data_IF_063059963364
#
_entry.id   IF_063059963364
#
_cell.length_a   1.000
_cell.length_b   1.000
_cell.length_c   1.000
_cell.angle_alpha   90.00
_cell.angle_beta   90.00
_cell.angle_gamma   90.00
#
_symmetry.space_group_name_H-M   'P 1'
#
loop_
_entity.id
_entity.type
_entity.pdbx_description
1 polymer ?
#
# COMPACT_ATOMS: atom_id res chain seq x y z
N UNK A 1 -27.88 47.77 39.28
CA UNK A 1 -26.99 46.84 39.47
C UNK A 1 -27.61 46.36 38.45
N UNK A 2 -26.43 46.27 37.37
CA UNK A 2 -25.92 45.53 36.30
C UNK A 2 -26.54 44.13 35.50
N UNK A 3 -26.61 44.66 34.43
CA UNK A 3 -26.80 43.84 33.19
C UNK A 3 -26.42 42.25 33.32
N UNK A 4 -26.85 41.95 33.92
CA UNK A 4 -26.80 40.25 34.06
C UNK A 4 -27.39 39.53 33.05
N UNK A 5 -27.44 39.90 31.41
CA UNK A 5 -27.59 39.16 30.54
C UNK A 5 -27.24 39.63 29.69
N UNK A 6 -25.29 39.43 29.55
CA UNK A 6 -24.82 39.46 28.06
C UNK A 6 -24.25 37.95 28.18
N UNK A 7 -24.72 37.28 27.45
CA UNK A 7 -23.55 36.20 27.07
C UNK A 7 -22.44 36.76 25.63
N UNK A 8 -21.68 37.50 26.50
CA UNK A 8 -20.73 38.06 25.58
C UNK A 8 -19.37 36.96 25.46
N UNK A 9 -19.96 36.22 23.83
CA UNK A 9 -19.70 35.70 23.06
C UNK A 9 -20.58 34.85 21.95
N UNK A 10 -21.10 35.57 20.91
CA UNK A 10 -21.42 34.83 20.02
C UNK A 10 -20.22 33.59 19.46
N UNK A 11 -20.23 31.97 20.26
CA UNK A 11 -20.20 31.92 18.71
C UNK A 11 -19.77 31.81 17.60
N UNK A 12 -18.96 32.15 16.61
CA UNK A 12 -19.32 31.82 15.08
C UNK A 12 -19.94 31.06 14.86
N UNK A 13 -21.13 31.11 14.33
CA UNK A 13 -21.32 30.07 13.76
C UNK A 13 -20.59 29.43 12.13
N UNK A 14 -20.34 28.49 12.81
CA UNK A 14 -19.50 27.87 11.75
C UNK A 14 -20.74 27.05 11.30
N UNK A 15 -21.58 27.76 10.80
CA UNK A 15 -22.71 27.81 10.11
C UNK A 15 -21.87 26.57 8.51
N UNK A 16 -21.78 25.35 8.37
CA UNK A 16 -21.17 25.19 6.73
C UNK A 16 -22.09 25.48 5.61
N UNK A 17 -22.28 26.60 5.17
CA UNK A 17 -22.77 26.94 4.42
C UNK A 17 -22.71 26.56 2.89
N UNK A 18 -23.29 25.82 1.83
CA UNK A 18 -22.62 25.56 0.96
C UNK A 18 -23.16 26.32 -0.28
N UNK A 19 -22.43 27.36 -0.92
CA UNK A 19 -22.57 28.70 -1.62
C UNK A 19 -22.65 27.86 -3.53
N UNK A 20 -23.84 28.32 -3.76
CA UNK A 20 -24.27 28.15 -5.29
C UNK A 20 -23.66 29.45 -5.97
N UNK A 21 -23.08 29.03 -7.65
CA UNK A 21 -23.04 30.25 -8.44
C UNK A 21 -21.62 29.63 -8.93
N UNK A 22 -21.36 30.73 -10.29
CA UNK A 22 -20.37 29.87 -11.30
C UNK A 22 -18.87 30.22 -10.51
N UNK A 23 -18.95 30.96 -9.27
CA UNK A 23 -17.49 30.68 -8.69
C UNK A 23 -16.92 29.77 -7.94
N UNK A 24 -18.17 28.70 -7.61
CA UNK A 24 -18.56 27.59 -6.61
C UNK A 24 -18.62 26.65 -6.79
N UNK A 25 -19.44 26.23 -8.26
CA UNK A 25 -19.54 25.21 -9.06
C UNK A 25 -18.04 25.18 -10.23
N UNK A 26 -17.97 24.00 -10.57
CA UNK A 26 -17.22 23.60 -11.00
C UNK A 26 -17.31 23.50 -12.80
N UNK A 27 -16.96 23.77 -13.81
CA UNK A 27 -17.12 23.97 -15.41
C UNK A 27 -17.08 22.65 -15.30
N UNK A 28 -18.64 22.09 -15.86
CA UNK A 28 -18.84 20.91 -16.36
C UNK A 28 -17.89 20.45 -18.01
N UNK A 29 -17.27 19.43 -18.43
CA UNK A 29 -16.99 18.87 -19.45
C UNK A 29 -17.87 18.86 -20.17
N UNK A 30 -17.50 18.88 -21.74
CA UNK A 30 -18.77 18.55 -22.56
C UNK A 30 -18.42 17.19 -22.59
N UNK A 31 -19.31 16.45 -22.93
CA UNK A 31 -19.40 15.14 -23.06
C UNK A 31 -19.07 14.85 -24.48
N UNK A 32 -17.54 13.96 -24.39
CA UNK A 32 -16.82 13.59 -25.52
C UNK A 32 -17.81 11.74 -24.98
N UNK A 33 -17.42 11.13 -26.47
CA UNK A 33 -17.74 9.93 -26.98
C UNK A 33 -16.93 8.74 -26.50
N UNK A 34 -17.98 7.81 -25.66
CA UNK A 34 -16.92 6.88 -25.17
C UNK A 34 -16.28 6.37 -26.30
N UNK A 35 -14.67 6.55 -25.31
CA UNK A 35 -13.89 5.65 -26.07
C UNK A 35 -13.86 3.92 -26.92
N UNK A 36 -13.55 3.74 -27.64
CA UNK A 36 -14.16 2.77 -28.97
C UNK A 36 -13.27 1.58 -27.97
N UNK A 37 -13.93 0.15 -27.80
CA UNK A 37 -13.40 -0.67 -27.03
C UNK A 37 -11.91 -1.04 -26.90
N UNK A 38 -11.36 -0.74 -27.51
CA UNK A 38 -9.91 -1.45 -27.95
C UNK A 38 -8.64 -0.88 -27.11
N UNK A 39 -8.87 -1.51 -25.76
CA UNK A 39 -7.99 -1.62 -25.05
C UNK A 39 -7.60 -0.19 -24.00
N UNK A 40 -7.38 -0.66 -22.66
CA UNK A 40 -7.16 0.41 -21.77
C UNK A 40 -5.98 0.67 -21.71
N UNK A 41 -5.71 1.90 -22.42
CA UNK A 41 -4.68 3.05 -22.66
C UNK A 41 -4.27 3.35 -21.41
N UNK A 42 -3.01 2.84 -20.87
CA UNK A 42 -2.05 2.82 -20.13
C UNK A 42 -1.84 4.60 -20.24
N UNK A 43 -2.47 5.66 -19.12
CA UNK A 43 -2.25 6.82 -19.76
C UNK A 43 -0.89 7.25 -19.23
N UNK A 44 -0.36 8.21 -19.80
CA UNK A 44 0.92 8.99 -19.15
C UNK A 44 0.41 9.11 -17.48
N UNK A 45 -0.26 9.51 -17.04
CA UNK A 45 -0.30 9.36 -15.58
C UNK A 45 -0.22 8.25 -14.51
N UNK A 46 -0.57 6.83 -15.36
CA UNK A 46 -0.81 5.72 -14.52
C UNK A 46 0.25 4.72 -14.84
N UNK A 47 0.50 3.36 -14.49
CA UNK A 47 1.63 3.09 -15.02
C UNK A 47 0.56 1.23 -13.82
N UNK A 48 0.98 0.33 -15.21
CA UNK A 48 0.20 -0.96 -14.71
C UNK A 48 1.14 -2.05 -14.25
N UNK A 49 0.38 -2.21 -13.05
CA UNK A 49 1.04 -2.91 -11.91
C UNK A 49 0.87 -3.96 -11.47
N UNK A 50 -0.46 -4.68 -12.14
CA UNK A 50 -0.59 -6.06 -12.31
C UNK A 50 -2.17 -5.85 -13.18
N UNK A 51 -2.08 -7.34 -13.27
CA UNK A 51 -3.12 -7.78 -14.50
C UNK A 51 -4.14 -8.97 -14.07
N UNK A 52 -5.45 -8.85 -13.91
CA UNK A 52 -6.14 -10.08 -13.50
C UNK A 52 -6.00 -11.12 -14.27
N UNK A 53 -6.10 -12.24 -14.17
CA UNK A 53 -6.53 -13.28 -15.25
C UNK A 53 -5.07 -14.67 -14.92
N UNK A 54 -4.57 -14.20 -13.80
CA UNK A 54 -3.39 -15.37 -13.38
C UNK A 54 -4.13 -16.53 -12.83
N UNK A 55 -3.60 -17.65 -12.99
CA UNK A 55 -4.20 -19.13 -12.56
C UNK A 55 -3.76 -18.82 -10.95
N UNK A 56 -4.97 -19.06 -9.88
CA UNK A 56 -4.83 -19.05 -8.51
C UNK A 56 -4.13 -20.15 -7.99
N UNK A 57 -3.63 -21.25 -8.55
CA UNK A 57 -3.37 -22.45 -8.48
C UNK A 57 -1.62 -22.24 -8.57
N UNK A 58 -1.08 -21.83 -9.42
CA UNK A 58 0.18 -21.41 -10.58
C UNK A 58 0.98 -20.13 -9.47
N UNK A 59 -0.26 -19.17 -9.24
CA UNK A 59 -0.06 -18.02 -8.11
C UNK A 59 0.41 -18.56 -7.05
N UNK A 60 -0.28 -19.46 -6.14
CA UNK A 60 -0.20 -19.59 -5.03
C UNK A 60 1.12 -20.79 -5.09
N UNK A 61 1.67 -21.76 -6.21
CA UNK A 61 2.66 -22.30 -5.69
C UNK A 61 3.96 -21.23 -6.42
N UNK A 62 3.93 -20.37 -6.81
CA UNK A 62 5.01 -19.31 -7.26
C UNK A 62 4.92 -18.83 -6.09
N UNK A 63 3.74 -17.96 -5.46
CA UNK A 63 4.38 -17.28 -3.96
C UNK A 63 4.44 -18.30 -3.16
N UNK A 64 4.79 -19.13 -2.76
CA UNK A 64 5.20 -19.97 -2.46
C UNK A 64 6.60 -20.37 -1.87
N UNK A 65 7.26 -20.93 -3.57
CA UNK A 65 8.70 -20.68 -4.09
C UNK A 65 9.16 -19.51 -3.58
N UNK A 66 8.65 -18.09 -3.64
CA UNK A 66 9.06 -17.14 -3.73
C UNK A 66 9.21 -17.17 -2.12
N UNK A 67 8.35 -17.15 -0.67
CA UNK A 67 8.53 -17.21 0.29
C UNK A 67 9.47 -18.10 1.24
N UNK A 68 9.81 -19.13 0.34
CA UNK A 68 10.80 -20.00 0.75
C UNK A 68 11.78 -19.67 0.65
N UNK A 69 11.93 -19.27 -0.75
CA UNK A 69 13.10 -18.25 -1.10
C UNK A 69 13.98 -17.02 -0.17
N UNK A 70 12.90 -16.08 0.12
CA UNK A 70 12.99 -14.99 1.55
C UNK A 70 13.27 -16.04 3.05
N UNK A 71 12.63 -16.75 3.08
CA UNK A 71 13.01 -17.33 4.36
C UNK A 71 14.07 -18.42 4.01
N UNK A 72 14.70 -18.94 3.43
CA UNK A 72 15.97 -19.10 3.24
C UNK A 72 16.81 -18.48 3.60
N UNK A 73 16.84 -16.87 2.48
CA UNK A 73 17.33 -15.85 2.96
C UNK A 73 17.66 -15.12 4.24
N UNK A 74 16.46 -14.90 4.52
CA UNK A 74 16.41 -14.84 6.07
C UNK A 74 16.99 -15.75 7.31
N UNK A 75 17.18 -16.85 6.83
CA UNK A 75 17.72 -17.84 7.93
C UNK A 75 19.72 -17.71 7.83
N UNK A 76 19.63 -17.52 6.49
CA UNK A 76 21.53 -17.48 6.24
C UNK A 76 21.78 -16.35 6.55
N UNK A 77 20.71 -15.03 6.91
CA UNK A 77 21.38 -13.37 7.43
C UNK A 77 21.38 -13.29 8.70
N UNK A 78 20.24 -13.82 9.21
CA UNK A 78 20.10 -14.00 10.70
C UNK A 78 20.78 -14.93 11.67
N UNK A 79 20.61 -16.13 11.05
CA UNK A 79 20.89 -17.11 11.47
C UNK A 79 20.11 -18.17 12.58
N UNK A 80 18.82 -17.50 12.53
CA UNK A 80 17.85 -18.53 13.10
C UNK A 80 16.42 -18.92 12.08
N UNK A 81 15.86 -19.62 12.84
CA UNK A 81 14.65 -20.37 11.99
C UNK A 81 13.75 -18.99 11.86
N UNK A 82 13.43 -18.15 13.07
CA UNK A 82 12.89 -17.15 13.31
C UNK A 82 12.98 -15.95 12.33
N UNK A 83 13.97 -15.14 11.88
CA UNK A 83 14.28 -14.94 11.05
C UNK A 83 13.97 -14.99 9.69
N UNK A 84 14.05 -16.35 9.21
CA UNK A 84 13.31 -17.07 8.53
C UNK A 84 11.89 -16.53 7.72
N UNK A 85 11.46 -17.02 8.96
CA UNK A 85 9.80 -17.39 9.00
C UNK A 85 9.94 -16.03 8.97
N UNK A 86 9.82 -14.54 9.46
CA UNK A 86 9.88 -13.20 9.84
C UNK A 86 9.85 -12.56 8.62
N UNK A 87 10.82 -13.49 7.58
CA UNK A 87 11.29 -12.54 6.20
C UNK A 87 10.48 -13.15 5.69
N UNK A 88 9.89 -14.62 5.44
CA UNK A 88 8.73 -14.94 4.60
C UNK A 88 7.35 -14.80 4.66
N UNK A 89 7.30 -14.16 6.22
CA UNK A 89 5.37 -13.87 6.32
C UNK A 89 5.62 -12.51 5.85
N UNK A 90 6.44 -11.38 5.85
CA UNK A 90 6.47 -9.86 5.43
C UNK A 90 5.68 -9.50 4.24
N UNK A 91 4.71 -8.84 4.07
CA UNK A 91 3.94 -8.37 3.28
C UNK A 91 4.92 -7.68 1.92
N UNK A 92 6.33 -7.03 2.49
CA UNK A 92 7.23 -7.01 1.06
C UNK A 92 7.77 -8.10 0.64
N UNK A 93 7.94 -9.05 1.39
CA UNK A 93 7.98 -10.25 0.34
C UNK A 93 7.12 -11.03 -1.00
N UNK A 94 6.03 -10.53 -0.48
CA UNK A 94 4.67 -11.04 -1.06
C UNK A 94 4.74 -10.04 -2.44
N UNK A 95 4.82 -8.70 -2.44
CA UNK A 95 4.88 -7.72 -2.80
C UNK A 95 5.96 -7.65 -3.99
N UNK A 96 6.65 -8.06 -3.35
CA UNK A 96 8.02 -8.15 -4.23
C UNK A 96 7.68 -9.42 -5.30
N UNK A 97 7.48 -10.16 -4.59
CA UNK A 97 7.49 -11.42 -5.53
C UNK A 97 6.01 -11.04 -6.80
N UNK A 98 4.91 -10.68 -6.47
CA UNK A 98 4.38 -10.05 -7.65
C UNK A 98 4.93 -8.92 -8.56
N UNK A 99 5.42 -7.35 -8.11
CA UNK A 99 6.04 -6.96 -8.80
C UNK A 99 6.87 -7.76 -10.25
N UNK A 100 7.76 -8.95 -9.20
CA UNK A 100 8.58 -9.81 -9.62
C UNK A 100 7.95 -10.16 -11.08
N UNK A 101 6.76 -10.75 -10.80
CA UNK A 101 6.12 -11.95 -11.42
C UNK A 101 5.18 -10.75 -12.79
N UNK A 102 4.84 -9.41 -12.97
CA UNK A 102 4.36 -8.75 -13.51
C UNK A 102 5.52 -8.25 -14.31
N UNK A 103 6.61 -7.86 -13.72
CA UNK A 103 7.75 -7.34 -14.90
C UNK A 103 8.22 -8.27 -15.34
N UNK A 104 7.58 -10.10 -14.89
CA UNK A 104 8.36 -11.08 -16.13
C UNK A 104 7.15 -11.41 -17.38
N UNK A 105 6.43 -10.49 -17.13
CA UNK A 105 5.04 -10.75 -18.20
C UNK A 105 4.33 -11.88 -17.61
N UNK A 106 4.01 -12.33 -15.95
CA UNK A 106 3.36 -13.71 -15.61
C UNK A 106 4.04 -14.92 -15.69
N UNK A 107 5.74 -15.11 -16.12
CA UNK A 107 6.25 -16.14 -16.74
C UNK A 107 7.14 -16.78 -15.13
N UNK A 108 6.15 -17.12 -14.10
CA UNK A 108 7.14 -18.09 -13.13
C UNK A 108 8.22 -18.47 -12.95
N UNK A 109 8.79 -18.88 -14.22
CA UNK A 109 10.01 -19.38 -13.97
C UNK A 109 11.04 -18.31 -14.27
N UNK A 110 10.90 -17.64 -14.68
CA UNK A 110 11.57 -15.99 -15.40
C UNK A 110 11.87 -15.10 -13.96
N UNK A 111 10.58 -15.07 -13.31
CA UNK A 111 10.36 -14.25 -12.22
C UNK A 111 11.15 -15.11 -10.79
N UNK A 112 11.27 -16.19 -10.68
CA UNK A 112 12.06 -16.92 -10.21
C UNK A 112 12.96 -16.71 -10.08
N UNK A 113 14.25 -17.07 -11.33
CA UNK A 113 15.59 -16.73 -11.58
C UNK A 113 15.73 -15.31 -11.05
N UNK A 114 14.63 -14.36 -11.12
CA UNK A 114 15.20 -12.76 -11.01
C UNK A 114 15.24 -12.80 -9.54
N UNK A 115 14.16 -13.21 -8.70
CA UNK A 115 14.06 -13.83 -7.35
C UNK A 115 15.44 -13.58 -6.59
N UNK A 116 15.93 -15.30 -7.48
CA UNK A 116 17.56 -15.56 -7.03
C UNK A 116 18.15 -14.77 -6.37
N UNK A 117 18.25 -13.65 -7.27
CA UNK A 117 19.26 -12.32 -7.04
C UNK A 117 19.31 -11.40 -6.20
N UNK A 118 17.97 -11.70 -5.58
CA UNK A 118 17.45 -10.45 -4.73
C UNK A 118 16.19 -11.10 -4.33
N UNK A 119 16.49 -12.20 -2.97
CA UNK A 119 15.01 -12.94 -3.09
C UNK A 119 14.27 -11.80 -1.66
N UNK A 120 14.84 -10.90 -0.98
CA UNK A 120 13.92 -10.35 -0.21
C UNK A 120 14.53 -8.63 -0.98
N UNK A 121 13.23 -7.81 -1.00
CA UNK A 121 13.57 -6.44 -0.81
C UNK A 121 14.79 -6.15 -0.02
N UNK A 122 15.61 -4.85 -0.43
CA UNK A 122 16.04 -4.11 0.46
C UNK A 122 14.99 -3.52 1.07
N UNK A 123 15.32 -4.35 2.46
CA UNK A 123 13.93 -3.69 3.57
C UNK A 123 13.92 -2.37 3.16
N UNK A 124 12.46 -1.98 3.57
CA UNK A 124 11.79 -0.52 4.04
C UNK A 124 11.97 -0.69 5.72
N UNK A 125 13.40 -0.64 6.09
CA UNK A 125 13.57 -0.15 7.59
C UNK A 125 12.07 0.84 8.10
N UNK A 126 11.14 0.10 8.75
CA UNK A 126 10.41 0.40 9.78
C UNK A 126 10.13 -0.25 10.80
N UNK A 127 11.52 -1.47 11.28
CA UNK A 127 11.32 -1.73 12.71
C UNK A 127 12.07 -0.52 13.29
N UNK A 128 10.93 -0.09 13.91
CA UNK A 128 11.04 0.89 14.96
C UNK A 128 12.43 0.60 16.08
N UNK A 129 12.96 1.44 16.87
CA UNK A 129 14.10 0.52 17.67
C UNK A 129 13.56 0.39 18.85
N UNK A 130 13.87 -1.03 19.76
CA UNK A 130 13.39 -1.06 20.69
C UNK A 130 13.25 -0.04 21.78
N UNK A 131 13.85 0.98 21.96
CA UNK A 131 13.65 2.14 22.16
C UNK A 131 12.37 2.96 21.50
N UNK A 132 12.16 3.07 20.84
CA UNK A 132 10.62 3.38 20.03
C UNK A 132 9.68 2.74 20.07
N UNK A 133 10.02 1.23 20.29
CA UNK A 133 8.62 -0.05 20.37
C UNK A 133 7.84 0.32 22.02
N UNK A 134 8.64 0.44 23.36
CA UNK A 134 8.84 0.39 24.33
C UNK A 134 7.29 1.84 24.56
N UNK A 135 7.39 2.87 24.03
CA UNK A 135 7.14 4.12 24.41
C UNK A 135 5.52 3.83 23.66
N UNK A 136 5.74 3.15 22.39
CA UNK A 136 4.41 3.16 21.91
C UNK A 136 3.55 2.14 22.61
N UNK A 137 3.71 1.38 23.04
CA UNK A 137 2.89 0.10 23.48
C UNK A 137 2.29 0.64 25.29
N UNK A 138 3.04 1.47 25.83
CA UNK A 138 2.88 2.22 26.68
C UNK A 138 1.54 3.08 26.59
N UNK A 139 1.79 3.73 25.22
CA UNK A 139 0.51 4.66 25.23
C UNK A 139 -0.78 4.04 25.01
N UNK A 140 -0.59 2.72 24.50
CA UNK A 140 -2.10 2.17 24.01
C UNK A 140 -2.33 1.86 25.06
N UNK A 141 -1.97 1.57 25.97
CA UNK A 141 -2.41 0.87 27.38
C UNK A 141 -3.41 2.16 28.15
N UNK A 142 -3.31 3.20 28.32
CA UNK A 142 -3.42 4.15 28.92
C UNK A 142 -4.79 5.03 28.45
N UNK A 143 -5.77 4.00 27.87
CA UNK A 143 -7.43 4.31 27.53
C UNK A 143 -8.16 3.23 28.12
#
# INVERSE_FOLDING_TARGET
MDDLFSPRRRLNSTQGEIRVGPSHQAKLPELQPLPSSGGQVVTENEELVWRPGVNDCDLLMYLRAARSMAAFAGMCDGGSTEDGCLAASRDDTTLNALNTLHESNYDAGKALQRLVKKPVPKLIEKCWSEDEVNPSDRRIGDK
#
